data_IF_842482923511
#
_entry.id   IF_842482923511
#
_cell.length_a   1.000
_cell.length_b   1.000
_cell.length_c   1.000
_cell.angle_alpha   90.00
_cell.angle_beta   90.00
_cell.angle_gamma   90.00
#
_symmetry.space_group_name_H-M   'P 1'
#
loop_
_entity.id
_entity.type
_entity.pdbx_description
1 polymer ?
#
# COMPACT_ATOMS: atom_id res chain seq x y z
N UNK A 1 -1.82 -13.39 40.20
CA UNK A 1 -2.54 -12.24 40.15
C UNK A 1 -1.70 -10.81 39.14
N UNK A 2 -0.50 -10.57 39.64
CA UNK A 2 0.10 -9.87 38.68
C UNK A 2 -0.28 -10.18 37.06
N UNK A 3 0.10 -11.85 37.14
CA UNK A 3 0.36 -12.28 35.70
C UNK A 3 -1.37 -12.42 34.86
N UNK A 4 -2.29 -12.07 35.67
CA UNK A 4 -3.67 -11.88 35.04
C UNK A 4 -3.84 -10.13 34.74
N UNK A 5 -3.04 -9.42 35.35
CA UNK A 5 -2.79 -8.41 35.02
C UNK A 5 -2.46 -7.94 33.55
N UNK A 6 -1.18 -8.79 33.24
CA UNK A 6 -0.56 -8.30 32.39
C UNK A 6 -0.81 -8.87 30.93
N UNK A 7 -1.60 -10.16 31.24
CA UNK A 7 -2.54 -10.69 30.13
C UNK A 7 -3.28 -9.78 29.66
N UNK A 8 -4.39 -8.38 30.48
CA UNK A 8 -5.22 -8.13 30.14
C UNK A 8 -4.52 -6.97 29.46
N UNK A 9 -3.51 -6.44 29.46
CA UNK A 9 -2.79 -5.42 29.35
C UNK A 9 -2.27 -6.03 27.77
N UNK A 10 -1.70 -7.21 27.67
CA UNK A 10 -1.66 -7.53 26.10
C UNK A 10 -2.51 -7.58 25.16
N UNK A 11 -3.91 -7.73 25.93
CA UNK A 11 -4.79 -8.40 24.86
C UNK A 11 -5.01 -7.00 24.40
N UNK A 12 -5.10 -6.00 25.30
CA UNK A 12 -5.58 -4.88 24.90
C UNK A 12 -4.55 -4.22 23.63
N UNK A 13 -3.46 -4.18 23.44
CA UNK A 13 -2.61 -3.81 22.93
C UNK A 13 -2.54 -4.58 21.45
N UNK A 14 -2.87 -6.01 21.80
CA UNK A 14 -2.91 -6.53 20.50
C UNK A 14 -4.45 -6.05 19.91
N UNK A 15 -5.34 -5.59 19.97
CA UNK A 15 -6.63 -5.02 19.26
C UNK A 15 -6.29 -3.60 18.82
N UNK A 16 -5.51 -2.74 19.31
CA UNK A 16 -5.15 -1.69 19.35
C UNK A 16 -4.25 -1.44 17.94
N UNK A 17 -3.41 -2.92 17.64
CA UNK A 17 -2.26 -2.93 16.68
C UNK A 17 -3.20 -3.76 15.77
N UNK A 18 -3.91 -4.67 15.85
CA UNK A 18 -5.00 -5.15 14.42
C UNK A 18 -5.88 -3.63 13.79
N UNK A 19 -6.30 -2.81 14.55
CA UNK A 19 -6.93 -1.76 14.09
C UNK A 19 -5.63 -1.21 12.80
N UNK A 20 -4.72 -0.78 13.29
CA UNK A 20 -3.39 0.00 12.96
C UNK A 20 -2.95 -1.14 11.61
N UNK A 21 -2.73 -1.91 11.53
CA UNK A 21 -2.65 -2.99 10.42
C UNK A 21 -3.44 -2.91 9.28
N UNK A 22 -4.90 -2.88 9.18
CA UNK A 22 -5.57 -2.79 8.35
C UNK A 22 -5.06 -2.00 7.35
N UNK A 23 -4.73 -1.25 7.71
CA UNK A 23 -4.10 0.30 6.62
C UNK A 23 -4.16 0.02 5.15
N UNK A 24 -3.06 -0.36 4.83
CA UNK A 24 -2.96 -1.12 3.57
C UNK A 24 -2.10 -2.16 3.12
N UNK A 25 -2.63 -2.63 1.94
CA UNK A 25 -1.59 -3.80 1.35
C UNK A 25 -1.14 -3.31 0.70
N UNK A 26 0.43 -3.78 0.36
CA UNK A 26 1.41 -3.59 -0.69
C UNK A 26 1.28 -4.42 -1.32
N UNK A 27 2.22 -4.40 -2.25
CA UNK A 27 2.66 -5.49 -3.55
C UNK A 27 4.44 -4.86 -4.12
N UNK A 28 5.20 -5.64 -4.66
CA UNK A 28 6.48 -5.46 -5.16
C UNK A 28 6.16 -5.46 -6.70
N UNK A 29 6.76 -4.53 -7.31
CA UNK A 29 6.72 -3.83 -8.41
C UNK A 29 8.49 -3.19 -8.78
N UNK A 30 8.72 -3.53 -9.61
CA UNK A 30 10.13 -2.95 -10.09
C UNK A 30 10.07 -1.59 -10.53
N UNK A 31 10.99 -0.82 -9.93
CA UNK A 31 10.78 0.21 -10.52
C UNK A 31 11.66 0.88 -11.88
N UNK A 32 11.87 1.95 -11.88
CA UNK A 32 12.46 2.76 -13.73
C UNK A 32 13.91 1.95 -13.63
N UNK A 33 14.50 1.62 -12.84
CA UNK A 33 16.05 0.78 -13.22
C UNK A 33 15.70 -0.64 -12.88
N UNK A 34 14.54 -1.19 -12.55
CA UNK A 34 14.30 -2.63 -12.70
C UNK A 34 14.31 -3.41 -11.23
N UNK A 35 14.69 -2.46 -10.63
CA UNK A 35 14.94 -2.71 -8.54
C UNK A 35 13.47 -3.24 -8.04
N UNK A 36 12.87 -4.12 -7.34
CA UNK A 36 12.19 -4.59 -6.79
C UNK A 36 11.53 -3.78 -5.30
N UNK A 37 10.34 -2.80 -5.58
CA UNK A 37 10.11 -1.86 -4.85
C UNK A 37 8.94 -2.31 -3.87
N UNK A 38 8.99 -2.04 -3.03
CA UNK A 38 7.28 -2.36 -2.37
C UNK A 38 6.53 -0.94 -2.45
N UNK A 39 5.23 -1.30 -3.02
CA UNK A 39 4.26 0.09 -3.16
C UNK A 39 3.17 -0.40 -2.81
N UNK A 40 2.01 0.60 -2.16
CA UNK A 40 0.63 0.30 -1.55
C UNK A 40 -0.30 -0.03 -3.02
N UNK A 41 -0.64 -0.77 -3.13
CA UNK A 41 -1.81 -1.36 -4.35
C UNK A 41 -2.61 -0.23 -4.72
N UNK A 42 -2.64 -0.11 -5.78
CA UNK A 42 -2.94 1.37 -6.32
C UNK A 42 -4.93 0.77 -6.67
N UNK A 43 -5.83 1.40 -5.66
CA UNK A 43 -7.08 1.44 -6.08
C UNK A 43 -7.54 2.36 -6.97
N UNK A 44 -7.10 3.37 -7.31
CA UNK A 44 -7.65 4.65 -8.02
C UNK A 44 -6.65 4.95 -9.05
N UNK A 45 -6.79 5.64 -10.14
CA UNK A 45 -5.65 6.37 -10.81
C UNK A 45 -4.99 7.19 -10.06
N UNK A 46 -5.43 8.36 -9.10
CA UNK A 46 -4.45 9.00 -8.48
C UNK A 46 -3.71 8.62 -7.80
N UNK A 47 -3.85 7.10 -7.36
CA UNK A 47 -2.65 5.99 -6.61
C UNK A 47 -1.60 5.43 -7.57
N UNK A 48 -2.29 5.45 -8.75
CA UNK A 48 -1.46 4.59 -9.29
C UNK A 48 -0.73 5.73 -10.03
N UNK A 49 -0.91 6.90 -10.09
CA UNK A 49 0.18 8.07 -10.92
C UNK A 49 1.35 8.40 -10.04
N UNK A 50 0.61 7.87 -8.09
CA UNK A 50 1.40 8.24 -6.89
C UNK A 50 2.59 7.35 -6.93
N UNK A 51 2.20 6.37 -7.27
CA UNK A 51 3.06 5.12 -7.39
C UNK A 51 4.06 5.27 -8.54
N UNK A 52 3.54 5.57 -9.80
CA UNK A 52 4.51 5.76 -10.87
C UNK A 52 5.43 6.72 -10.87
N UNK A 53 5.08 7.53 -9.70
CA UNK A 53 6.33 8.84 -9.76
C UNK A 53 6.97 8.41 -8.58
N UNK A 54 6.52 7.65 -8.02
CA UNK A 54 7.42 7.12 -6.65
C UNK A 54 8.80 6.33 -7.31
N UNK A 55 8.05 5.17 -8.23
CA UNK A 55 8.94 3.93 -9.13
C UNK A 55 10.37 5.24 -10.32
N UNK A 56 9.74 6.13 -9.98
CA UNK A 56 10.64 6.82 -11.25
C UNK A 56 10.82 6.72 -11.88
N UNK A 57 9.15 6.17 -12.97
CA UNK A 57 8.42 6.04 -14.08
C UNK A 57 8.30 7.54 -15.02
N UNK A 58 8.72 7.71 -16.65
CA UNK A 58 7.95 8.99 -16.90
C UNK A 58 6.55 9.19 -16.75
N UNK A 59 6.28 10.44 -17.15
CA UNK A 59 5.02 10.90 -16.12
C UNK A 59 4.24 10.34 -17.79
N UNK A 60 4.92 10.32 -19.02
CA UNK A 60 4.03 9.83 -19.77
C UNK A 60 3.65 8.22 -19.65
N UNK A 61 4.55 7.33 -19.36
CA UNK A 61 4.62 5.83 -19.67
C UNK A 61 3.58 5.40 -18.14
N UNK A 62 3.69 6.49 -16.70
CA UNK A 62 3.03 6.28 -15.87
C UNK A 62 1.15 6.16 -16.85
N UNK A 63 1.27 7.83 -17.13
CA UNK A 63 -0.32 8.10 -17.56
C UNK A 63 -0.96 6.94 -18.15
N UNK A 64 -0.03 6.49 -19.52
CA UNK A 64 -0.50 5.74 -20.42
C UNK A 64 -1.15 4.07 -19.25
N UNK A 65 0.31 3.18 -18.45
CA UNK A 65 -0.44 2.34 -17.78
C UNK A 65 -1.01 2.71 -16.78
N UNK A 66 -1.32 3.37 -16.20
CA UNK A 66 -2.58 4.16 -15.22
C UNK A 66 -3.65 4.07 -15.83
N UNK A 67 -4.08 4.72 -17.29
CA UNK A 67 -5.09 4.78 -17.92
C UNK A 67 -5.80 3.57 -18.59
N UNK A 68 -4.69 2.58 -18.84
CA UNK A 68 -4.90 1.40 -19.45
C UNK A 68 -5.71 0.08 -18.04
N UNK A 69 -5.00 0.68 -17.01
CA UNK A 69 -5.18 -0.43 -15.79
C UNK A 69 -6.36 -0.02 -14.73
N UNK A 70 -6.99 1.20 -15.10
CA UNK A 70 -7.99 1.66 -14.30
C UNK A 70 -8.91 2.19 -15.39
N UNK A 71 -10.20 2.15 -14.67
CA UNK A 71 -11.36 2.37 -15.64
C UNK A 71 -11.75 3.86 -14.72
N UNK A 72 -11.87 4.68 -15.32
CA UNK A 72 -12.01 5.86 -15.23
C UNK A 72 -11.59 6.14 -13.83
N UNK A 73 -12.09 5.84 -12.19
CA UNK A 73 -11.37 6.28 -10.60
C UNK A 73 -10.74 5.48 -10.29
N UNK A 74 -11.25 3.81 -10.41
CA UNK A 74 -11.15 2.51 -10.19
C UNK A 74 -10.07 1.84 -10.51
N UNK A 75 -8.91 1.34 -10.30
CA UNK A 75 -8.11 0.49 -10.82
C UNK A 75 -8.59 -0.77 -10.76
N UNK A 76 -8.00 -2.05 -11.70
CA UNK A 76 -8.07 -3.29 -11.44
C UNK A 76 -7.09 -3.79 -11.29
#
# INVERSE_FOLDING_TARGET
MKVLLRSIAVAALLLGASHAVRAEETVMFPDAQGKMVRIPIAHTYEQCRKNGRHLGYPDADSHAWCTQHCDGKICQ
#
